data_IF_109405481087
#
_entry.id   IF_109405481087
#
_cell.length_a   1.000
_cell.length_b   1.000
_cell.length_c   1.000
_cell.angle_alpha   90.00
_cell.angle_beta   90.00
_cell.angle_gamma   90.00
#
_symmetry.space_group_name_H-M   'P 1'
#
loop_
_entity.id
_entity.type
_entity.pdbx_description
1 polymer ?
#
# COMPACT_ATOMS: atom_id res chain seq x y z
N UNK A 1 3.23 9.68 -0.21
CA UNK A 1 3.57 8.46 0.46
C UNK A 1 4.78 7.68 0.24
N UNK A 2 5.42 7.90 -0.80
CA UNK A 2 6.87 6.60 -0.96
C UNK A 2 7.75 7.59 0.08
N UNK A 3 7.87 8.96 -0.13
CA UNK A 3 8.80 9.51 0.63
C UNK A 3 9.02 9.43 2.14
N UNK A 4 7.51 9.40 2.64
CA UNK A 4 6.96 8.96 4.40
C UNK A 4 7.99 7.92 4.70
N UNK A 5 7.45 6.66 3.86
CA UNK A 5 7.49 5.54 4.12
C UNK A 5 9.34 5.10 4.48
N UNK A 6 10.04 5.76 3.54
CA UNK A 6 11.72 5.86 3.27
C UNK A 6 11.84 6.91 4.54
N UNK A 7 11.49 7.77 5.02
CA UNK A 7 12.04 8.33 6.43
C UNK A 7 11.48 7.27 7.84
N UNK A 8 10.31 6.65 7.53
CA UNK A 8 10.07 5.64 8.84
C UNK A 8 11.62 4.75 8.94
N UNK A 9 11.41 4.20 7.37
CA UNK A 9 12.23 3.01 7.03
C UNK A 9 14.31 3.81 7.81
N UNK A 10 13.99 4.92 7.59
CA UNK A 10 15.67 4.88 8.14
C UNK A 10 15.90 5.62 9.27
N UNK A 11 14.42 6.30 10.13
CA UNK A 11 14.44 6.08 11.60
C UNK A 11 14.52 4.82 12.51
N UNK A 12 13.49 3.87 12.00
CA UNK A 12 14.03 2.45 12.12
C UNK A 12 15.47 2.12 12.42
N UNK A 13 15.91 2.32 11.13
CA UNK A 13 17.60 1.78 11.04
C UNK A 13 18.66 2.09 12.26
N UNK A 14 18.49 3.69 12.47
CA UNK A 14 19.15 4.96 12.71
C UNK A 14 18.75 4.23 14.53
N UNK A 15 17.73 3.85 14.10
CA UNK A 15 17.54 3.28 16.01
C UNK A 15 18.05 1.99 16.36
N UNK A 16 17.75 1.17 15.44
CA UNK A 16 18.82 -0.33 15.73
C UNK A 16 20.40 0.43 15.79
N UNK A 17 20.55 1.24 14.80
CA UNK A 17 22.14 1.33 14.83
C UNK A 17 22.97 1.44 16.07
N UNK A 18 22.22 2.76 16.83
CA UNK A 18 22.25 3.20 18.01
C UNK A 18 22.03 2.43 19.50
N UNK A 19 21.51 1.62 18.94
CA UNK A 19 21.21 0.55 19.96
C UNK A 19 21.68 -0.64 19.85
N UNK A 20 22.73 -0.79 18.56
CA UNK A 20 23.54 -2.43 18.45
C UNK A 20 25.12 -1.81 19.21
N UNK A 21 25.11 -0.61 19.64
CA UNK A 21 26.13 -0.11 20.29
C UNK A 21 26.17 -0.30 21.78
N UNK A 22 26.43 -1.50 21.85
CA UNK A 22 26.16 -1.86 23.84
C UNK A 22 26.55 -0.76 25.06
N UNK A 23 28.01 -0.44 24.48
CA UNK A 23 28.67 -0.02 25.39
C UNK A 23 28.20 2.01 25.14
N UNK A 24 27.63 2.46 26.79
CA UNK A 24 27.16 3.56 26.90
C UNK A 24 28.06 4.47 26.69
N UNK A 25 29.28 4.88 27.52
CA UNK A 25 30.00 5.92 26.95
C UNK A 25 30.28 5.83 25.36
N UNK A 26 30.32 4.88 24.91
CA UNK A 26 30.82 4.86 23.19
C UNK A 26 29.48 5.66 22.59
N UNK A 27 28.15 5.16 22.52
CA UNK A 27 27.45 5.37 22.40
C UNK A 27 26.81 6.60 22.26
N UNK A 28 27.14 7.66 23.87
CA UNK A 28 27.01 9.10 23.47
C UNK A 28 28.18 9.93 22.36
N UNK A 29 29.24 8.88 22.17
CA UNK A 29 30.08 9.83 21.08
C UNK A 29 30.33 9.57 19.83
N UNK A 30 28.83 8.75 19.53
CA UNK A 30 29.46 7.75 18.51
C UNK A 30 28.50 8.27 16.87
N UNK A 31 28.92 8.14 15.68
CA UNK A 31 28.11 8.71 14.53
C UNK A 31 27.61 7.74 13.83
N UNK A 32 26.75 7.65 13.21
CA UNK A 32 25.83 6.78 12.40
C UNK A 32 27.18 6.58 11.43
N UNK A 33 27.58 7.43 10.85
CA UNK A 33 28.68 6.76 9.87
C UNK A 33 30.05 6.03 10.06
N UNK A 34 29.96 5.84 11.64
CA UNK A 34 31.47 5.20 12.01
C UNK A 34 30.98 3.49 11.36
N UNK A 35 30.22 2.73 11.36
CA UNK A 35 30.16 1.17 11.44
C UNK A 35 29.59 1.60 9.45
N UNK A 36 29.14 2.34 9.02
CA UNK A 36 28.61 2.40 7.40
C UNK A 36 29.02 3.23 6.58
N UNK A 37 29.25 2.98 6.03
CA UNK A 37 29.85 3.97 4.28
C UNK A 37 29.31 4.99 4.19
N UNK A 38 30.06 6.22 4.15
CA UNK A 38 29.09 7.28 4.31
C UNK A 38 28.49 8.25 2.87
N UNK A 39 29.55 6.98 1.73
CA UNK A 39 29.43 7.36 0.23
C UNK A 39 28.29 6.26 -0.36
N UNK A 40 27.43 5.44 0.44
CA UNK A 40 26.54 4.37 0.23
C UNK A 40 25.32 5.41 -0.14
N UNK A 41 24.64 5.87 -1.52
CA UNK A 41 23.15 6.11 -1.78
C UNK A 41 22.41 5.69 -0.82
N UNK A 42 22.27 4.75 -0.21
CA UNK A 42 21.08 4.15 0.47
C UNK A 42 20.70 5.25 1.33
N UNK A 43 22.01 5.63 2.26
CA UNK A 43 21.90 6.07 3.74
C UNK A 43 22.00 7.74 3.43
N UNK A 44 21.11 8.56 3.58
CA UNK A 44 21.19 10.07 3.78
C UNK A 44 20.64 11.01 5.55
N UNK A 45 19.29 10.93 5.68
CA UNK A 45 18.89 11.15 7.03
C UNK A 45 18.99 10.22 7.78
N UNK A 46 19.39 9.24 8.00
CA UNK A 46 19.76 8.56 9.38
C UNK A 46 20.11 9.13 9.95
N UNK A 47 21.72 9.91 9.70
CA UNK A 47 22.49 10.65 10.94
C UNK A 47 21.87 11.35 11.48
N UNK A 48 21.18 12.01 10.60
CA UNK A 48 19.91 13.23 11.52
C UNK A 48 19.20 12.40 12.80
N UNK A 49 18.59 11.27 12.30
CA UNK A 49 17.92 10.56 13.55
C UNK A 49 18.38 9.88 14.34
N UNK A 50 19.66 9.27 14.14
CA UNK A 50 20.82 8.69 14.83
C UNK A 50 21.49 10.08 15.99
N UNK A 51 21.71 10.92 15.83
CA UNK A 51 22.33 12.00 16.43
C UNK A 51 20.85 12.49 17.15
N UNK A 52 19.80 12.94 16.80
CA UNK A 52 18.62 12.98 17.52
C UNK A 52 18.26 12.04 18.90
N UNK A 53 17.86 10.51 18.56
CA UNK A 53 18.08 9.63 19.07
C UNK A 53 19.14 9.62 20.22
N UNK A 54 20.31 9.49 19.85
CA UNK A 54 21.21 9.08 20.77
C UNK A 54 20.96 10.80 21.69
N UNK A 55 20.61 11.90 21.45
CA UNK A 55 21.05 13.05 22.28
C UNK A 55 19.54 13.23 23.22
N UNK A 56 18.20 12.25 22.73
CA UNK A 56 17.31 11.81 23.62
C UNK A 56 17.51 11.00 24.87
N UNK A 57 18.73 9.74 24.00
CA UNK A 57 18.97 8.80 24.86
C UNK A 57 20.01 9.24 26.23
N UNK A 58 20.10 10.52 26.36
CA UNK A 58 21.01 10.99 27.67
C UNK A 58 19.81 10.94 28.49
N UNK A 59 18.73 11.34 28.58
CA UNK A 59 17.42 11.53 29.52
C UNK A 59 16.37 10.18 29.35
N UNK A 60 16.57 9.33 28.45
CA UNK A 60 15.78 8.31 27.79
C UNK A 60 15.95 7.48 26.85
N UNK A 61 16.16 6.37 27.40
CA UNK A 61 16.42 5.09 26.67
C UNK A 61 15.53 4.25 25.70
N UNK A 62 15.09 4.97 24.37
CA UNK A 62 14.02 4.69 23.89
C UNK A 62 14.67 3.80 22.22
N UNK A 63 13.79 2.84 22.04
CA UNK A 63 14.16 2.41 20.99
C UNK A 63 12.95 2.49 19.48
N UNK A 64 12.81 3.11 18.93
CA UNK A 64 11.58 2.91 17.80
C UNK A 64 11.36 1.95 16.54
N UNK A 65 10.71 1.14 17.18
CA UNK A 65 9.97 -0.13 16.70
C UNK A 65 8.87 0.16 15.67
N UNK A 66 8.53 -0.39 14.26
CA UNK A 66 7.15 -0.53 13.92
C UNK A 66 7.01 -1.96 13.59
N UNK A 67 5.88 -2.09 14.57
CA UNK A 67 5.41 -3.91 14.11
C UNK A 67 3.59 -3.43 13.46
N UNK A 68 3.27 -2.73 13.56
CA UNK A 68 2.14 -3.23 12.93
C UNK A 68 2.01 -1.99 11.88
N UNK A 69 1.44 -2.31 10.19
CA UNK A 69 1.11 -1.34 9.33
C UNK A 69 -0.29 -2.03 8.59
N UNK A 70 -0.76 -0.73 8.58
CA UNK A 70 -2.00 -1.17 7.73
C UNK A 70 -2.35 -0.26 6.78
N UNK A 71 -2.97 -0.24 4.89
CA UNK A 71 -3.08 0.03 4.46
C UNK A 71 -3.83 -0.06 3.43
N UNK A 72 -4.86 0.85 2.20
CA UNK A 72 -5.31 0.52 1.22
C UNK A 72 -4.74 1.36 0.22
N UNK A 73 -4.78 0.95 -0.97
CA UNK A 73 -4.30 1.41 -2.00
C UNK A 73 -2.74 1.60 -2.42
N UNK A 74 -2.55 3.54 -2.57
CA UNK A 74 -1.16 3.87 -2.33
C UNK A 74 -0.64 3.80 -1.27
N UNK A 75 -1.33 3.46 0.30
CA UNK A 75 -0.85 2.92 1.31
C UNK A 75 -0.39 1.47 1.45
N UNK A 76 -1.23 0.57 1.33
CA UNK A 76 -1.17 -1.11 0.63
C UNK A 76 0.43 -1.00 -0.04
N UNK A 77 0.66 -0.46 -0.83
CA UNK A 77 1.59 -0.49 -1.90
C UNK A 77 2.92 -0.15 -1.26
N UNK A 78 3.19 0.84 -0.19
CA UNK A 78 3.89 1.32 0.17
C UNK A 78 4.04 0.41 1.67
N UNK A 79 3.00 -0.06 2.15
CA UNK A 79 3.07 -0.96 3.42
C UNK A 79 3.90 -2.14 3.18
N UNK A 80 3.12 -2.42 2.01
CA UNK A 80 4.13 -4.13 1.30
C UNK A 80 5.65 -3.80 1.67
N UNK A 81 5.92 -3.07 0.64
CA UNK A 81 7.30 -2.80 0.39
C UNK A 81 7.95 -2.12 1.62
N UNK A 82 6.81 -1.18 2.66
CA UNK A 82 8.43 -0.60 3.81
C UNK A 82 8.42 -2.15 4.70
N UNK A 83 7.18 -2.75 5.07
CA UNK A 83 6.93 -4.50 5.45
C UNK A 83 8.10 -4.87 5.26
N UNK A 84 8.48 -4.98 4.15
CA UNK A 84 8.87 -6.35 3.61
C UNK A 84 10.93 -5.52 3.83
N UNK A 85 10.99 -4.46 3.84
CA UNK A 85 12.29 -3.58 4.24
C UNK A 85 12.58 -3.53 5.54
N UNK A 86 11.65 -3.83 6.37
CA UNK A 86 11.95 -3.97 7.80
C UNK A 86 12.11 -4.94 8.37
N UNK A 87 10.88 -6.04 7.77
CA UNK A 87 11.28 -7.51 8.02
C UNK A 87 12.80 -7.95 7.68
N UNK A 88 13.60 -7.37 6.58
CA UNK A 88 14.79 -7.76 6.14
C UNK A 88 15.97 -7.14 5.83
N UNK A 89 16.05 -5.97 6.43
CA UNK A 89 16.37 -4.87 6.17
C UNK A 89 17.22 -4.72 4.69
N UNK A 90 16.34 -4.76 3.99
CA UNK A 90 16.43 -4.75 2.71
C UNK A 90 16.68 -3.31 1.79
N UNK A 91 17.54 -3.08 1.27
CA UNK A 91 17.27 -1.52 0.35
C UNK A 91 16.09 -1.48 -0.69
N UNK A 92 15.93 -0.04 -0.67
CA UNK A 92 14.83 0.34 -0.80
C UNK A 92 15.11 1.35 -2.21
N UNK A 93 16.16 1.18 -2.70
CA UNK A 93 16.95 1.83 -3.40
C UNK A 93 16.72 1.79 -5.23
N UNK A 94 16.87 0.44 -5.05
CA UNK A 94 15.66 0.14 -6.72
C UNK A 94 14.68 0.20 -7.08
N UNK A 95 13.91 0.13 -5.52
CA UNK A 95 12.21 0.55 -6.11
C UNK A 95 12.11 1.77 -6.00
N UNK A 96 13.52 2.66 -5.73
CA UNK A 96 12.71 4.27 -6.40
C UNK A 96 12.95 4.48 -7.81
N UNK A 97 13.85 3.67 -8.22
CA UNK A 97 14.19 3.81 -9.40
C UNK A 97 12.95 3.38 -10.29
N UNK A 98 12.53 1.86 -10.16
CA UNK A 98 11.43 1.77 -10.63
C UNK A 98 10.60 2.60 -10.83
N UNK A 99 9.61 3.26 -9.66
CA UNK A 99 8.76 4.19 -8.80
C UNK A 99 9.30 5.46 -10.85
N UNK A 100 10.37 5.80 -10.20
CA UNK A 100 10.95 7.03 -10.97
C UNK A 100 10.63 6.90 -12.43
N UNK A 101 11.35 5.73 -12.89
CA UNK A 101 11.53 5.34 -14.33
C UNK A 101 9.57 4.59 -15.03
N UNK A 102 8.70 3.97 -14.26
CA UNK A 102 7.57 4.13 -14.33
C UNK A 102 6.32 4.27 -13.94
N UNK A 103 6.56 5.25 -13.07
CA UNK A 103 5.55 6.81 -12.22
C UNK A 103 5.02 7.75 -14.06
N UNK A 104 5.58 7.39 -15.03
CA UNK A 104 5.16 8.10 -16.09
C UNK A 104 3.85 7.08 -16.68
N UNK A 105 2.63 8.06 -16.42
CA UNK A 105 1.80 7.22 -17.10
C UNK A 105 1.35 6.93 -18.45
N UNK A 106 2.39 7.35 -19.23
CA UNK A 106 2.65 6.90 -20.91
C UNK A 106 2.81 5.16 -20.28
N UNK A 107 3.55 4.85 -19.53
CA UNK A 107 3.86 3.02 -18.90
C UNK A 107 3.09 2.23 -19.46
N UNK A 108 2.27 3.15 -18.15
CA UNK A 108 0.82 2.23 -17.56
C UNK A 108 -0.25 2.21 -18.91
N UNK A 109 -0.27 3.02 -19.77
CA UNK A 109 -1.26 3.25 -21.12
C UNK A 109 -1.30 1.50 -21.24
N UNK A 110 -2.41 0.87 -21.77
CA UNK A 110 -2.58 -0.14 -22.95
C UNK A 110 -2.31 0.67 -23.81
N UNK A 111 -1.69 -0.76 -24.59
CA UNK A 111 -0.69 -1.03 -26.19
C UNK A 111 -2.26 -0.44 -27.13
N UNK A 112 -3.29 -0.85 -26.64
CA UNK A 112 -4.35 -0.40 -27.33
C UNK A 112 -5.06 0.97 -27.64
N UNK A 113 -4.70 1.83 -25.96
CA UNK A 113 -4.46 3.09 -25.94
C UNK A 113 -3.62 4.14 -26.68
N UNK A 114 -2.57 3.59 -27.17
CA UNK A 114 -1.37 4.31 -27.96
C UNK A 114 -1.81 4.01 -29.48
N UNK A 115 -2.40 3.62 -30.09
CA UNK A 115 -2.48 3.93 -31.49
C UNK A 115 -3.97 4.28 -32.22
N UNK A 116 -3.77 5.51 -32.91
CA UNK A 116 -4.34 5.83 -34.27
C UNK A 116 -4.72 7.37 -34.31
N UNK A 117 -3.71 7.93 -34.93
CA UNK A 117 -3.55 9.20 -35.70
C UNK A 117 -4.53 9.75 -36.20
N UNK A 118 -5.27 8.68 -37.00
CA UNK A 118 -5.39 9.59 -38.57
C UNK A 118 -6.96 8.52 -38.57
N UNK A 119 -7.87 8.53 -37.52
CA UNK A 119 -9.58 8.05 -37.28
C UNK A 119 -10.07 9.17 -36.57
N UNK A 120 -11.43 9.22 -37.74
CA UNK A 120 -12.92 10.20 -36.58
C UNK A 120 -12.99 11.64 -37.74
N UNK A 121 -12.32 11.49 -38.82
CA UNK A 121 -13.09 12.92 -39.71
C UNK A 121 -14.48 13.49 -39.02
N UNK A 122 -15.43 12.46 -38.64
CA UNK A 122 -16.92 12.43 -38.75
C UNK A 122 -17.37 13.28 -37.34
N UNK A 123 -16.33 13.17 -36.40
CA UNK A 123 -16.57 13.92 -35.04
C UNK A 123 -16.50 15.37 -34.94
N UNK A 124 -15.85 15.44 -35.76
CA UNK A 124 -15.37 17.49 -36.01
C UNK A 124 -16.54 18.35 -36.16
N UNK A 125 -18.07 17.67 -36.72
CA UNK A 125 -19.05 18.53 -35.67
C UNK A 125 -19.54 19.25 -34.50
N UNK A 126 -18.97 18.23 -33.63
CA UNK A 126 -19.74 18.16 -32.46
C UNK A 126 -17.89 18.55 -31.32
N UNK A 127 -17.00 18.57 -32.21
CA UNK A 127 -15.91 19.41 -31.68
C UNK A 127 -16.27 20.97 -31.39
N UNK A 128 -16.25 21.49 -32.33
CA UNK A 128 -16.95 22.79 -32.76
C UNK A 128 -18.12 23.84 -32.01
N UNK A 129 -19.07 22.83 -31.93
CA UNK A 129 -20.25 23.01 -30.67
C UNK A 129 -19.59 23.26 -29.52
N UNK A 130 -18.86 22.16 -28.65
CA UNK A 130 -18.29 22.01 -27.67
C UNK A 130 -17.53 23.64 -27.34
N UNK A 131 -16.65 23.71 -28.30
CA UNK A 131 -15.85 24.62 -28.41
C UNK A 131 -16.58 26.28 -28.35
N UNK A 132 -17.67 26.45 -29.42
CA UNK A 132 -18.61 27.88 -29.00
C UNK A 132 -19.21 27.62 -27.51
N UNK A 133 -19.30 27.11 -26.85
CA UNK A 133 -20.39 27.27 -24.96
C UNK A 133 -18.55 27.10 -24.27
N UNK A 134 -18.01 28.74 -24.36
CA UNK A 134 -17.03 28.53 -23.50
C UNK A 134 -16.70 27.66 -22.15
N UNK A 135 -15.95 26.50 -21.99
CA UNK A 135 -15.73 25.47 -21.36
C UNK A 135 -14.33 25.40 -21.14
N UNK A 136 -13.49 26.20 -21.30
CA UNK A 136 -12.21 25.60 -21.24
C UNK A 136 -11.20 26.90 -21.16
N UNK A 137 -11.33 27.66 -20.21
CA UNK A 137 -10.49 29.08 -19.07
C UNK A 137 -10.14 28.91 -17.90
N UNK A 138 -9.15 28.03 -17.53
CA UNK A 138 -8.33 28.07 -16.38
C UNK A 138 -6.94 26.81 -16.19
N UNK A 139 -6.10 26.51 -17.72
CA UNK A 139 -5.58 25.57 -17.35
C UNK A 139 -4.21 25.89 -18.29
N UNK A 140 -3.06 26.62 -17.46
CA UNK A 140 -2.18 27.14 -17.72
C UNK A 140 -0.98 25.80 -17.87
N UNK A 141 -0.47 24.51 -17.51
CA UNK A 141 0.06 23.97 -17.92
C UNK A 141 0.10 23.21 -19.18
N UNK A 142 1.02 23.09 -20.17
CA UNK A 142 1.17 22.31 -21.03
C UNK A 142 1.33 20.87 -21.33
N UNK A 143 2.21 20.33 -20.46
CA UNK A 143 2.35 18.71 -20.20
C UNK A 143 0.51 18.16 -19.15
N UNK A 144 0.02 19.07 -18.22
CA UNK A 144 -1.10 18.79 -18.27
C UNK A 144 -2.21 18.47 -19.28
N UNK A 145 -2.27 19.42 -20.08
CA UNK A 145 -3.07 19.60 -21.28
C UNK A 145 -2.88 18.54 -22.76
N UNK A 146 -1.45 18.50 -22.10
CA UNK A 146 -1.00 17.39 -23.43
C UNK A 146 -1.53 15.88 -22.16
N UNK A 147 -1.46 15.48 -21.24
CA UNK A 147 -1.33 14.31 -21.05
C UNK A 147 -3.40 14.01 -20.36
N UNK A 148 -4.01 15.55 -20.49
CA UNK A 148 -5.38 15.36 -20.18
C UNK A 148 -5.97 14.95 -21.64
N UNK A 149 -5.39 15.45 -23.45
CA UNK A 149 -5.57 15.23 -24.23
C UNK A 149 -6.21 13.77 -24.35
N UNK A 150 -5.19 12.84 -23.85
CA UNK A 150 -4.87 11.32 -24.20
C UNK A 150 -6.23 10.78 -23.42
N UNK A 151 -6.32 11.21 -21.69
CA UNK A 151 -7.51 10.81 -21.52
C UNK A 151 -8.75 10.96 -21.55
N UNK A 152 -9.31 12.78 -22.10
CA UNK A 152 -10.54 12.65 -22.86
C UNK A 152 -10.50 11.45 -24.49
N UNK A 153 -9.75 11.07 -25.11
CA UNK A 153 -9.51 10.43 -26.49
C UNK A 153 -10.00 9.36 -25.93
N UNK A 154 -9.30 8.35 -24.77
CA UNK A 154 -9.56 7.26 -24.92
C UNK A 154 -10.88 7.13 -24.21
N UNK A 155 -11.41 5.64 -25.06
CA UNK A 155 -12.97 5.57 -25.11
C UNK A 155 -13.60 5.33 -23.58
N UNK A 156 -14.79 5.90 -23.51
CA UNK A 156 -15.40 6.04 -22.38
C UNK A 156 -16.57 5.02 -21.75
N UNK A 157 -15.45 3.32 -21.97
CA UNK A 157 -16.16 2.20 -21.62
C UNK A 157 -14.75 1.03 -20.95
N UNK A 158 -13.68 1.45 -21.48
CA UNK A 158 -12.28 0.32 -20.53
C UNK A 158 -11.56 1.20 -19.89
N UNK A 159 -10.77 0.20 -18.84
CA UNK A 159 -9.93 1.23 -18.33
C UNK A 159 -8.79 1.79 -18.86
N UNK A 160 -8.54 2.95 -18.68
CA UNK A 160 -7.16 3.48 -19.68
C UNK A 160 -5.86 2.58 -19.55
N UNK A 161 -5.79 2.15 -17.94
CA UNK A 161 -4.55 1.42 -17.75
C UNK A 161 -4.36 0.03 -17.72
N UNK A 162 -3.15 -0.91 -17.99
CA UNK A 162 -2.87 -1.69 -17.97
C UNK A 162 -2.93 -2.75 -16.71
N UNK A 163 -3.94 -3.51 -16.24
CA UNK A 163 -3.63 -4.42 -15.17
C UNK A 163 -2.18 -4.98 -15.29
N UNK A 164 -2.04 -5.43 -16.11
CA UNK A 164 -1.15 -6.87 -16.65
C UNK A 164 0.41 -6.33 -16.33
N UNK A 165 0.71 -4.77 -16.69
CA UNK A 165 1.70 -4.15 -16.63
C UNK A 165 1.96 -4.09 -15.79
N UNK A 166 0.40 -3.08 -14.70
CA UNK A 166 0.70 -2.84 -13.69
C UNK A 166 1.21 -4.42 -12.56
N UNK A 167 0.90 -5.27 -12.75
CA UNK A 167 0.94 -6.70 -11.84
C UNK A 167 2.88 -7.00 -12.39
N UNK A 168 2.94 -6.70 -13.41
CA UNK A 168 4.46 -7.11 -13.83
C UNK A 168 5.25 -6.04 -13.34
N UNK A 169 4.82 -4.91 -12.78
CA UNK A 169 6.02 -4.14 -12.04
C UNK A 169 5.91 -4.15 -11.08
N UNK A 170 4.66 -4.55 -10.34
CA UNK A 170 4.80 -4.85 -9.02
C UNK A 170 5.53 -5.87 -8.88
N UNK A 171 5.75 -7.31 -9.50
CA UNK A 171 6.48 -7.99 -9.27
C UNK A 171 7.69 -8.07 -9.46
N UNK A 172 8.16 -7.08 -10.44
CA UNK A 172 9.92 -6.55 -10.90
C UNK A 172 9.86 -6.06 -9.74
N UNK A 173 9.19 -4.93 -8.93
CA UNK A 173 9.29 -4.27 -7.71
C UNK A 173 10.35 -5.15 -6.60
N UNK A 174 8.88 -6.19 -6.32
CA UNK A 174 8.80 -7.13 -5.27
C UNK A 174 10.14 -7.66 -5.11
N UNK A 175 10.47 -8.34 -6.92
CA UNK A 175 11.90 -9.05 -6.81
C UNK A 175 13.02 -7.89 -6.66
N UNK A 176 12.61 -6.71 -7.10
CA UNK A 176 13.88 -6.05 -7.49
C UNK A 176 14.59 -5.49 -5.58
N UNK A 177 13.65 -5.62 -4.67
CA UNK A 177 14.23 -5.44 -3.42
C UNK A 177 15.04 -6.75 -2.84
N UNK A 178 15.29 -7.82 -3.57
CA UNK A 178 16.17 -8.54 -3.24
C UNK A 178 16.07 -9.67 -1.82
N UNK A 179 17.07 -9.90 -1.26
CA UNK A 179 17.11 -10.65 -0.01
C UNK A 179 17.66 -9.97 0.48
N UNK A 180 17.47 -10.64 1.69
CA UNK A 180 18.42 -9.97 2.82
C UNK A 180 20.06 -10.06 3.15
N UNK A 181 21.01 -9.06 3.42
CA UNK A 181 22.35 -9.28 3.11
C UNK A 181 22.99 -10.62 3.98
N UNK A 182 22.06 -10.49 4.86
CA UNK A 182 22.28 -11.73 5.38
C UNK A 182 21.28 -12.35 6.21
N UNK A 183 20.88 -13.79 6.56
CA UNK A 183 20.07 -14.87 6.99
C UNK A 183 19.53 -14.53 7.60
N UNK A 184 19.87 -13.01 9.12
CA UNK A 184 19.50 -12.98 9.88
C UNK A 184 19.23 -11.37 10.24
N UNK A 185 19.48 -10.91 9.03
CA UNK A 185 19.21 -9.58 9.29
C UNK A 185 17.57 -8.81 9.05
N UNK A 186 17.19 -8.02 9.75
CA UNK A 186 16.01 -7.42 10.45
C UNK A 186 16.35 -6.03 11.26
N UNK A 187 15.44 -5.62 11.05
CA UNK A 187 15.26 -4.48 11.69
C UNK A 187 14.37 -4.54 13.16
N UNK A 188 13.79 -5.55 13.26
CA UNK A 188 12.63 -5.81 14.10
C UNK A 188 14.31 -6.42 15.61
N UNK A 189 13.40 -6.00 16.69
CA UNK A 189 14.48 -6.67 18.06
C UNK A 189 14.10 -8.06 17.80
N UNK A 190 14.53 -9.12 18.22
CA UNK A 190 14.05 -10.57 18.83
C UNK A 190 13.31 -10.91 19.36
N UNK A 191 11.93 -11.54 20.03
CA UNK A 191 10.68 -11.50 20.77
C UNK A 191 9.70 -10.65 19.63
N UNK A 192 10.44 -9.59 18.85
CA UNK A 192 8.86 -8.76 18.52
C UNK A 192 8.68 -9.37 16.61
N UNK A 193 7.49 -8.59 16.31
CA UNK A 193 6.58 -9.39 15.40
C UNK A 193 6.62 -8.07 14.49
N UNK A 194 5.94 -8.55 13.34
CA UNK A 194 5.92 -6.92 12.44
C UNK A 194 4.07 -7.73 11.60
N UNK A 195 3.15 -7.13 11.83
CA UNK A 195 1.73 -7.25 11.05
C UNK A 195 1.73 -6.21 9.63
N UNK A 196 1.58 -6.73 8.32
CA UNK A 196 0.93 -5.72 7.34
C UNK A 196 -0.26 -6.62 6.72
N UNK A 197 -1.13 -5.56 6.85
CA UNK A 197 -2.72 -5.73 6.61
C UNK A 197 -2.80 -4.38 5.46
N UNK A 198 -3.50 -5.73 4.22
CA UNK A 198 -3.76 -4.75 2.80
C UNK A 198 -5.16 -4.98 2.96
N UNK A 199 -5.96 -3.65 2.98
CA UNK A 199 -7.58 -3.97 2.44
C UNK A 199 -7.82 -4.03 0.66
N UNK A 200 -8.39 -4.75 0.54
CA UNK A 200 -9.19 -5.52 -1.02
C UNK A 200 -10.71 -5.36 -0.71
N UNK A 201 -11.47 -5.19 -2.07
CA UNK A 201 -12.62 -5.04 -1.73
C UNK A 201 -12.90 -6.48 -3.21
N UNK A 202 -13.60 -7.63 -2.94
CA UNK A 202 -13.94 -8.52 -3.42
C UNK A 202 -15.29 -7.60 -4.17
N UNK A 203 -15.50 -7.79 -5.80
CA UNK A 203 -16.39 -7.13 -6.54
C UNK A 203 -17.43 -8.10 -5.93
N UNK A 204 -17.49 -9.07 -6.48
CA UNK A 204 -18.96 -10.24 -6.23
C UNK A 204 -19.19 -10.09 -4.92
N UNK A 205 -18.22 -10.82 -3.90
CA UNK A 205 -19.05 -10.57 -2.75
C UNK A 205 -18.80 -12.26 -2.75
N UNK A 206 -18.77 -12.64 -1.18
CA UNK A 206 -18.79 -14.11 -0.70
C UNK A 206 -20.18 -14.54 0.15
N UNK A 207 -20.74 -15.28 0.45
CA UNK A 207 -21.50 -15.83 1.24
C UNK A 207 -20.77 -16.00 2.90
N UNK A 208 -21.31 -15.04 3.85
CA UNK A 208 -20.83 -15.65 5.43
C UNK A 208 -22.08 -15.94 6.08
N UNK A 209 -22.06 -16.85 6.97
CA UNK A 209 -23.28 -17.27 7.74
C UNK A 209 -22.79 -16.70 8.67
N UNK A 210 -23.59 -15.89 9.57
CA UNK A 210 -23.87 -15.17 10.53
C UNK A 210 -24.69 -15.98 11.46
N UNK A 211 -24.40 -16.12 12.81
CA UNK A 211 -24.93 -16.80 14.05
C UNK A 211 -25.69 -15.90 14.37
N UNK A 212 -26.88 -15.79 14.22
CA UNK A 212 -27.55 -14.47 15.32
C UNK A 212 -28.58 -15.49 16.36
N UNK A 213 -29.48 -14.35 16.88
CA UNK A 213 -30.71 -15.19 18.09
C UNK A 213 -31.87 -15.81 17.00
N UNK A 214 -32.59 -14.96 16.17
CA UNK A 214 -33.32 -15.28 15.20
C UNK A 214 -33.35 -14.62 14.12
N UNK A 215 -33.63 -15.23 13.30
CA UNK A 215 -33.28 -16.72 12.60
C UNK A 215 -32.11 -17.42 13.11
N UNK A 216 -31.80 -18.41 13.60
CA UNK A 216 -30.43 -18.90 14.26
C UNK A 216 -29.38 -18.37 13.26
N UNK A 217 -29.07 -18.32 12.07
CA UNK A 217 -28.20 -17.96 11.18
C UNK A 217 -29.16 -17.31 9.73
N UNK A 218 -28.20 -16.53 9.33
CA UNK A 218 -28.69 -15.68 8.04
C UNK A 218 -27.27 -15.93 7.56
N UNK A 219 -27.66 -15.42 5.78
CA UNK A 219 -26.64 -15.10 4.65
C UNK A 219 -26.26 -14.16 4.56
N UNK A 220 -25.10 -13.51 4.75
CA UNK A 220 -24.71 -11.81 4.68
C UNK A 220 -23.83 -12.05 3.41
N UNK A 221 -23.46 -11.07 2.56
CA UNK A 221 -22.83 -11.26 1.44
C UNK A 221 -21.81 -10.31 1.79
N UNK A 222 -20.37 -10.77 2.06
CA UNK A 222 -19.18 -9.96 2.62
C UNK A 222 -18.50 -9.60 1.37
N UNK A 223 -17.97 -8.41 0.93
CA UNK A 223 -17.26 -8.24 0.52
C UNK A 223 -15.73 -7.46 0.65
N UNK A 224 -15.58 -6.84 1.89
CA UNK A 224 -14.18 -6.48 2.22
C UNK A 224 -13.56 -7.79 2.48
N UNK A 225 -12.20 -7.58 1.94
CA UNK A 225 -11.44 -8.55 2.51
C UNK A 225 -10.00 -8.07 2.81
N UNK A 226 -9.17 -8.20 3.92
CA UNK A 226 -7.54 -7.64 4.05
C UNK A 226 -6.88 -9.04 4.20
N UNK A 227 -5.99 -8.91 3.44
CA UNK A 227 -4.49 -9.67 3.03
C UNK A 227 -3.74 -9.24 4.48
N UNK A 228 -3.17 -10.53 5.40
CA UNK A 228 -2.57 -10.57 6.45
C UNK A 228 -1.32 -11.00 6.16
N UNK A 229 -0.01 -10.64 6.13
CA UNK A 229 1.10 -10.94 6.37
C UNK A 229 1.82 -11.17 7.43
N UNK A 230 2.65 -11.66 7.85
CA UNK A 230 3.38 -11.84 9.00
C UNK A 230 5.27 -11.75 9.07
N UNK A 231 5.45 -11.31 9.84
CA UNK A 231 7.41 -11.67 10.49
C UNK A 231 6.91 -11.75 12.17
N UNK A 232 7.97 -12.89 12.26
CA UNK A 232 7.85 -13.25 14.05
C UNK A 232 9.49 -13.53 13.93
N UNK A 233 10.10 -12.71 14.94
CA UNK A 233 11.53 -13.32 15.24
C UNK A 233 11.92 -13.88 16.41
N UNK A 234 12.13 -14.88 16.33
CA UNK A 234 12.16 -16.08 17.64
C UNK A 234 13.27 -15.11 18.74
N UNK A 235 13.17 -15.81 19.62
CA UNK A 235 14.75 -15.46 20.36
C UNK A 235 15.92 -16.16 19.89
N UNK A 236 15.94 -17.64 19.30
CA UNK A 236 16.91 -18.09 18.67
C UNK A 236 17.86 -17.49 17.55
N UNK A 237 16.95 -16.59 17.01
CA UNK A 237 17.51 -16.20 16.12
C UNK A 237 17.17 -16.62 14.40
N UNK A 238 15.89 -17.59 14.37
CA UNK A 238 14.87 -17.90 13.26
C UNK A 238 14.07 -16.94 13.34
N UNK A 239 13.67 -16.98 11.70
CA UNK A 239 12.83 -15.83 11.85
C UNK A 239 11.60 -17.01 10.79
N UNK A 240 10.08 -16.54 11.28
CA UNK A 240 9.21 -16.82 10.30
C UNK A 240 8.74 -15.50 9.39
N UNK A 241 8.77 -15.72 8.30
CA UNK A 241 8.55 -14.71 7.18
C UNK A 241 7.48 -14.45 6.46
N UNK A 242 6.40 -13.89 6.24
CA UNK A 242 5.91 -13.50 4.83
C UNK A 242 6.31 -12.66 3.65
N UNK A 243 7.35 -12.02 3.83
CA UNK A 243 8.16 -11.22 3.39
C UNK A 243 9.15 -11.48 2.59
N UNK A 244 9.92 -12.80 2.37
CA UNK A 244 10.60 -13.38 1.52
C UNK A 244 10.25 -13.46 0.03
N UNK A 245 11.23 -13.66 -0.21
CA UNK A 245 11.07 -14.19 -2.23
C UNK A 245 9.98 -15.08 -2.68
N UNK A 246 9.87 -15.91 -1.74
CA UNK A 246 9.09 -16.88 -1.91
C UNK A 246 7.26 -16.52 -1.99
N UNK A 247 7.22 -15.51 -1.47
CA UNK A 247 5.91 -14.68 -1.39
C UNK A 247 6.40 -13.37 -1.99
N UNK A 248 7.09 -13.07 -3.25
CA UNK A 248 7.16 -11.95 -3.72
C UNK A 248 6.00 -11.54 -4.49
N UNK A 249 5.37 -12.72 -5.45
CA UNK A 249 3.99 -12.97 -6.03
C UNK A 249 2.84 -12.27 -5.50
N UNK A 250 3.02 -13.18 -3.90
CA UNK A 250 1.98 -12.74 -3.29
C UNK A 250 1.64 -11.09 -2.27
N UNK A 251 2.85 -10.64 -2.52
CA UNK A 251 3.13 -9.26 -2.07
C UNK A 251 2.78 -8.36 -3.40
N UNK A 252 3.35 -8.55 -4.26
CA UNK A 252 2.60 -8.07 -5.56
C UNK A 252 1.41 -7.89 -5.80
N UNK A 253 0.54 -9.34 -5.58
CA UNK A 253 -0.58 -9.08 -5.53
C UNK A 253 -1.65 -8.12 -4.89
N UNK A 254 -0.66 -9.16 -3.40
CA UNK A 254 -1.75 -7.29 -2.52
C UNK A 254 -1.65 -6.30 -3.25
N UNK A 255 -0.24 -5.57 -3.60
CA UNK A 255 0.29 -4.44 -3.91
C UNK A 255 -0.78 -3.71 -5.37
N UNK A 256 -0.77 -5.11 -6.43
CA UNK A 256 -1.63 -4.47 -7.64
C UNK A 256 -3.54 -4.88 -7.13
N UNK A 257 -3.83 -5.27 -6.52
CA UNK A 257 -5.20 -5.68 -5.84
C UNK A 257 -5.57 -4.51 -5.31
N UNK A 258 -4.75 -4.28 -4.33
CA UNK A 258 -4.69 -2.99 -3.52
C UNK A 258 -5.66 -1.65 -4.37
N UNK A 259 -4.50 -1.64 -5.50
CA UNK A 259 -4.51 -0.35 -6.40
C UNK A 259 -5.24 -0.27 -7.24
N UNK A 260 -6.05 -1.06 -7.50
CA UNK A 260 -7.47 -1.97 -8.39
C UNK A 260 -8.31 -0.66 -8.53
N UNK A 261 -8.10 0.85 -8.65
CA UNK A 261 -9.30 1.55 -8.51
C UNK A 261 -10.07 1.32 -9.36
N UNK A 262 -11.88 1.79 -9.62
CA UNK A 262 -12.72 1.26 -10.04
C UNK A 262 -12.51 2.37 -11.43
N UNK A 263 -12.92 1.90 -12.84
CA UNK A 263 -12.26 3.63 -13.74
C UNK A 263 -10.91 3.42 -14.29
N UNK A 264 -10.16 3.35 -13.41
CA UNK A 264 -8.66 3.30 -13.85
C UNK A 264 -8.14 2.27 -14.14
N UNK A 265 -7.88 1.00 -13.18
CA UNK A 265 -7.58 -0.06 -14.02
C UNK A 265 -9.19 -1.45 -13.63
N UNK A 266 -8.65 -2.09 -14.47
CA UNK A 266 -9.12 -3.83 -14.48
C UNK A 266 -9.06 -4.55 -12.93
N UNK A 267 -10.13 -5.09 -12.45
CA UNK A 267 -10.24 -5.77 -11.36
C UNK A 267 -8.88 -6.69 -11.38
N UNK A 268 -7.98 -6.95 -10.19
CA UNK A 268 -6.79 -7.85 -10.17
C UNK A 268 -7.52 -9.37 -9.47
N UNK A 269 -6.61 -9.88 -10.60
CA UNK A 269 -7.30 -11.70 -10.40
C UNK A 269 -5.98 -12.56 -10.18
N UNK A 270 -5.90 -13.56 -8.99
CA UNK A 270 -4.66 -14.04 -8.41
C UNK A 270 -3.94 -14.98 -9.94
N UNK A 271 -5.28 -15.25 -10.83
CA UNK A 271 -4.79 -16.13 -12.19
C UNK A 271 -3.69 -15.42 -12.97
N UNK A 272 -4.32 -13.33 -12.75
CA UNK A 272 -3.10 -12.70 -13.72
C UNK A 272 -1.60 -13.15 -13.22
N UNK A 273 -1.64 -12.91 -11.51
CA UNK A 273 -0.46 -13.40 -11.48
C UNK A 273 0.37 -14.49 -11.51
N UNK A 274 -0.03 -15.78 -11.66
CA UNK A 274 0.16 -16.61 -12.58
C UNK A 274 0.88 -16.38 -13.25
N UNK A 275 -0.26 -15.75 -14.49
CA UNK A 275 0.57 -15.70 -16.09
C UNK A 275 1.79 -15.02 -15.74
N UNK A 276 1.63 -14.15 -14.67
CA UNK A 276 2.91 -12.70 -15.28
C UNK A 276 4.18 -13.72 -14.49
N UNK A 277 3.73 -14.17 -13.38
CA UNK A 277 5.26 -14.92 -12.98
C UNK A 277 5.54 -15.76 -13.98
N UNK A 278 4.93 -16.69 -14.82
CA UNK A 278 5.23 -17.46 -15.69
C UNK A 278 5.89 -16.59 -16.71
N UNK A 279 5.49 -15.62 -17.11
CA UNK A 279 5.97 -14.64 -18.20
C UNK A 279 7.51 -14.39 -18.05
N UNK A 280 7.48 -14.46 -16.59
CA UNK A 280 8.95 -13.55 -16.11
C UNK A 280 9.75 -14.92 -15.84
N UNK A 281 9.49 -16.16 -16.38
CA UNK A 281 10.08 -17.45 -16.00
C UNK A 281 10.61 -17.47 -14.30
N UNK A 282 9.53 -16.66 -13.54
CA UNK A 282 9.86 -16.74 -11.91
C UNK A 282 8.94 -17.96 -11.57
N UNK A 283 9.42 -18.06 -10.12
CA UNK A 283 8.53 -19.19 -9.27
C UNK A 283 7.43 -18.48 -8.23
N UNK A 284 6.53 -19.26 -7.61
CA UNK A 284 5.41 -18.49 -6.64
C UNK A 284 6.18 -19.76 -5.71
N UNK A 285 6.85 -20.00 -4.75
CA UNK A 285 6.68 -21.38 -4.01
C UNK A 285 5.34 -21.26 -2.69
N UNK A 286 5.14 -20.35 -2.47
CA UNK A 286 4.15 -19.94 -1.36
C UNK A 286 2.73 -19.54 -1.72
N UNK A 287 2.65 -20.00 -3.04
CA UNK A 287 1.22 -19.52 -3.72
C UNK A 287 0.34 -20.26 -3.06
N UNK A 288 0.15 -21.54 -2.58
CA UNK A 288 -1.26 -22.53 -1.94
C UNK A 288 -0.68 -22.35 -0.37
N UNK A 289 -0.14 -22.05 0.34
CA UNK A 289 -0.16 -21.64 1.55
C UNK A 289 -0.83 -19.76 1.51
N UNK A 290 -0.49 -18.98 0.56
CA UNK A 290 -0.98 -17.65 0.58
C UNK A 290 -2.43 -17.98 0.19
N UNK A 291 -3.13 -18.98 -0.69
CA UNK A 291 -4.41 -19.10 -0.77
C UNK A 291 -5.09 -19.62 0.42
N UNK A 292 -4.23 -20.77 1.21
CA UNK A 292 -5.11 -20.98 2.07
C UNK A 292 -5.24 -20.09 3.58
N UNK A 293 -4.07 -18.99 3.60
CA UNK A 293 -3.74 -18.09 4.95
C UNK A 293 -4.80 -17.29 4.46
N UNK A 294 -4.82 -16.48 3.38
CA UNK A 294 -5.70 -15.33 3.09
C UNK A 294 -6.62 -15.64 2.58
N UNK A 295 -7.38 -16.61 1.69
CA UNK A 295 -8.32 -16.50 1.24
C UNK A 295 -9.60 -17.86 1.67
N UNK A 296 -9.40 -18.00 3.01
CA UNK A 296 -9.86 -19.29 4.10
C UNK A 296 -10.90 -19.38 3.89
N UNK A 297 -11.73 -17.64 3.93
CA UNK A 297 -12.87 -17.48 3.67
C UNK A 297 -13.47 -18.05 2.70
N UNK A 298 -13.63 -17.25 1.13
CA UNK A 298 -13.80 -17.61 -0.19
C UNK A 298 -13.87 -19.27 -0.54
N UNK A 299 -12.72 -20.08 -0.10
CA UNK A 299 -12.58 -21.30 0.23
C UNK A 299 -13.70 -22.10 0.92
N UNK A 300 -14.19 -21.76 1.62
CA UNK A 300 -14.96 -22.49 2.86
C UNK A 300 -16.24 -22.25 2.00
N UNK A 301 -16.53 -20.72 1.67
CA UNK A 301 -17.92 -20.43 0.67
C UNK A 301 -17.41 -21.56 -0.39
N UNK A 302 -16.72 -22.21 -1.22
CA UNK A 302 -16.82 -22.75 -2.31
C UNK A 302 -16.41 -21.70 -3.60
N UNK A 303 -15.96 -21.05 -3.37
CA UNK A 303 -15.57 -20.10 -4.33
C UNK A 303 -14.07 -20.37 -4.58
N UNK A 304 -13.34 -20.33 -5.78
CA UNK A 304 -12.07 -20.57 -6.14
C UNK A 304 -11.11 -19.01 -6.18
N UNK A 305 -10.81 -18.66 -5.15
CA UNK A 305 -9.89 -17.04 -4.88
C UNK A 305 -9.12 -16.83 -5.93
N UNK A 306 -8.64 -18.02 -6.57
CA UNK A 306 -7.59 -17.66 -7.93
C UNK A 306 -8.38 -16.47 -9.34
N UNK A 307 -9.76 -16.83 -9.06
CA UNK A 307 -10.75 -16.12 -10.46
C UNK A 307 -11.74 -14.73 -9.71
N UNK A 308 -11.28 -14.83 -8.53
CA UNK A 308 -12.17 -13.48 -7.64
C UNK A 308 -11.29 -12.19 -8.64
N UNK A 309 -12.47 -11.42 -9.15
CA UNK A 309 -12.06 -9.79 -9.10
C UNK A 309 -11.88 -9.35 -7.71
N UNK A 310 -10.89 -8.87 -7.72
CA UNK A 310 -10.57 -7.50 -6.70
C UNK A 310 -10.35 -6.15 -7.04
N UNK A 311 -10.68 -5.60 -6.20
CA UNK A 311 -10.91 -3.65 -6.68
C UNK A 311 -10.11 -3.18 -5.39
N UNK A 312 -9.82 -2.00 -5.46
CA UNK A 312 -9.13 -1.41 -4.50
C UNK A 312 -10.10 -1.84 -2.96
N UNK A 313 -9.45 -1.17 -1.91
CA UNK A 313 -9.78 -1.40 -0.68
C UNK A 313 -10.49 -0.15 -0.42
N UNK A 314 -10.01 0.30 -0.73
CA UNK A 314 -10.58 2.33 -0.76
C UNK A 314 -12.06 2.30 -0.78
N UNK A 315 -12.54 1.22 -0.91
CA UNK A 315 -13.88 1.45 -1.95
C UNK A 315 -14.56 1.35 -0.89
N UNK A 316 -14.26 0.44 0.35
CA UNK A 316 -15.07 -0.03 1.28
C UNK A 316 -14.51 -0.04 3.25
N UNK A 317 -13.13 -0.15 2.93
CA UNK A 317 -12.25 -0.12 3.48
C UNK A 317 -10.47 1.26 3.37
N UNK A 318 -10.66 2.94 3.18
CA UNK A 318 -10.34 3.17 2.84
C UNK A 318 -8.87 3.84 4.42
N UNK A 319 -9.41 3.01 5.45
CA UNK A 319 -8.92 3.58 6.89
C UNK A 319 -8.92 2.06 7.36
N UNK A 320 -7.63 1.03 7.71
CA UNK A 320 -7.77 0.46 8.37
C UNK A 320 -7.20 -0.04 9.59
N UNK A 321 -7.60 1.03 10.23
CA UNK A 321 -7.40 1.42 11.75
C UNK A 321 -7.63 0.01 12.68
N UNK A 322 -9.04 -0.30 12.43
CA UNK A 322 -9.61 -1.82 13.22
C UNK A 322 -8.77 -2.95 13.22
N UNK A 323 -7.98 -3.16 12.31
CA UNK A 323 -6.99 -3.69 11.92
C UNK A 323 -5.72 -3.75 12.59
N UNK A 324 -5.42 -2.28 12.64
CA UNK A 324 -4.19 -1.85 12.96
C UNK A 324 -4.12 -2.29 14.79
N UNK A 325 -5.44 -2.01 15.27
CA UNK A 325 -5.23 -1.55 16.76
C UNK A 325 -5.83 -2.90 17.51
N UNK A 326 -6.75 -3.74 16.13
CA UNK A 326 -6.71 -5.44 16.94
C UNK A 326 -5.47 -5.21 17.25
N UNK A 327 -4.41 -5.71 16.39
CA UNK A 327 -3.35 -6.45 16.55
C UNK A 327 -2.27 -5.47 17.69
N UNK A 328 -2.55 -4.67 18.21
CA UNK A 328 -1.95 -4.03 19.08
C UNK A 328 -2.27 -5.01 20.62
N UNK A 329 -3.35 -5.75 20.75
CA UNK A 329 -3.96 -6.42 21.76
C UNK A 329 -2.92 -7.90 21.97
N UNK A 330 -2.24 -7.89 21.12
CA UNK A 330 -1.23 -8.99 21.22
C UNK A 330 0.50 -8.69 21.22
N UNK A 331 0.72 -7.51 21.25
CA UNK A 331 1.88 -7.36 21.46
C UNK A 331 3.04 -7.41 22.47
N UNK A 332 4.16 -8.10 22.13
CA UNK A 332 5.15 -8.23 23.33
C UNK A 332 5.62 -6.86 23.69
N UNK A 333 5.07 -6.59 25.19
CA UNK A 333 6.19 -5.31 26.01
C UNK A 333 6.67 -6.25 27.13
N UNK A 334 8.21 -6.00 26.65
CA UNK A 334 9.39 -6.61 27.67
C UNK A 334 9.72 -4.94 28.76
N UNK A 335 9.88 -4.32 28.33
CA UNK A 335 9.93 -2.46 28.79
C UNK A 335 8.50 -1.55 28.97
N UNK A 336 8.69 -1.07 29.93
CA UNK A 336 7.26 0.06 29.54
C UNK A 336 7.49 0.47 27.70
N UNK A 337 6.55 0.49 27.18
CA UNK A 337 6.19 1.32 25.88
C UNK A 337 5.21 2.26 25.92
N UNK A 338 6.03 3.48 25.17
CA UNK A 338 4.76 4.52 24.16
C UNK A 338 4.09 3.83 22.68
N UNK A 339 3.20 3.28 22.80
CA UNK A 339 2.77 3.12 21.45
C UNK A 339 1.67 4.43 20.92
N UNK A 340 1.99 4.78 19.50
CA UNK A 340 2.17 5.44 18.68
C UNK A 340 0.99 5.15 17.75
N UNK A 341 0.11 5.85 17.15
CA UNK A 341 -0.76 5.50 16.05
C UNK A 341 -0.45 6.07 15.01
N UNK A 342 -0.02 6.45 14.17
CA UNK A 342 0.49 7.27 12.55
C UNK A 342 -0.52 7.06 11.55
N UNK A 343 -1.01 7.86 11.23
CA UNK A 343 -2.11 8.17 10.59
C UNK A 343 -1.35 8.96 9.16
N UNK A 344 -1.38 8.66 8.18
CA UNK A 344 -0.67 9.81 6.80
C UNK A 344 -1.90 9.52 6.16
N UNK A 345 -1.96 11.05 5.79
CA UNK A 345 -3.37 11.52 5.09
C UNK A 345 -2.69 12.13 3.97
N UNK A 346 -2.73 11.95 2.59
CA UNK A 346 -1.96 12.48 1.43
C UNK A 346 -2.45 13.83 0.97
N UNK A 347 -4.24 13.55 1.62
CA UNK A 347 -4.83 15.11 0.91
C UNK A 347 -5.59 15.28 2.47
N UNK A 348 -4.43 15.91 3.09
CA UNK A 348 -5.70 16.35 4.61
C UNK A 348 -6.73 17.49 4.52
N UNK A 349 -8.07 17.10 4.24
CA UNK A 349 -9.09 18.23 3.77
C UNK A 349 -8.61 19.31 4.85
N UNK A 350 -8.61 20.76 3.92
CA UNK A 350 -8.70 21.80 4.66
C UNK A 350 -10.17 21.96 5.65
N UNK A 351 -10.03 22.65 7.05
CA UNK A 351 -11.44 22.55 7.82
C UNK A 351 -12.16 23.28 7.07
N UNK A 352 -13.34 22.71 6.73
CA UNK A 352 -14.24 23.33 5.59
C UNK A 352 -15.00 24.03 6.41
N UNK A 353 -14.84 25.90 6.05
CA UNK A 353 -15.73 26.67 6.27
C UNK A 353 -17.30 26.62 5.80
N UNK A 354 -18.09 26.05 6.65
CA UNK A 354 -19.50 25.99 5.76
C UNK A 354 -20.12 27.14 4.68
N UNK A 355 -20.30 26.90 3.27
CA UNK A 355 -20.36 27.63 2.27
C UNK A 355 -21.18 26.74 2.38
N UNK A 356 -22.58 27.73 2.08
CA UNK A 356 -23.84 27.67 1.93
C UNK A 356 -24.21 26.44 0.78
N UNK A 357 -25.13 25.57 1.20
CA UNK A 357 -26.07 24.08 0.51
C UNK A 357 -26.92 24.89 -0.49
N UNK A 358 -25.65 24.52 -1.89
CA UNK A 358 -26.56 24.29 -2.71
C UNK A 358 -26.87 22.78 -2.90
N UNK A 359 -28.21 22.30 -3.50
CA UNK A 359 -28.56 20.66 -3.59
C UNK A 359 -27.31 20.58 -5.07
N UNK A 360 -26.78 19.52 -4.98
CA UNK A 360 -25.87 18.83 -6.31
C UNK A 360 -26.58 18.17 -7.03
N UNK A 361 -26.32 18.61 -8.32
CA UNK A 361 -27.30 17.98 -9.32
C UNK A 361 -26.99 16.71 -10.01
N UNK A 362 -27.64 15.63 -10.35
CA UNK A 362 -27.56 14.35 -10.60
C UNK A 362 -25.99 13.56 -10.92
N UNK A 363 -25.20 14.34 -11.70
CA UNK A 363 -24.07 13.57 -12.46
C UNK A 363 -23.09 14.33 -11.08
N UNK A 364 -23.16 15.30 -10.60
CA UNK A 364 -22.41 15.71 -9.16
C UNK A 364 -22.65 14.67 -7.64
N UNK A 365 -24.01 13.92 -7.84
CA UNK A 365 -24.30 13.51 -7.39
C UNK A 365 -23.95 11.52 -7.68
N UNK A 366 -23.64 11.52 -8.81
CA UNK A 366 -22.91 10.21 -9.04
C UNK A 366 -21.53 10.01 -8.55
N UNK A 367 -20.69 11.43 -8.97
CA UNK A 367 -19.42 11.57 -8.54
C UNK A 367 -19.22 11.56 -7.63
N UNK A 368 -20.26 12.35 -6.50
CA UNK A 368 -20.05 12.14 -5.38
C UNK A 368 -20.84 10.93 -4.24
N UNK A 369 -21.66 9.85 -4.86
CA UNK A 369 -22.20 8.78 -4.50
C UNK A 369 -20.18 8.01 -4.78
N UNK A 370 -19.78 8.11 -5.77
CA UNK A 370 -18.50 7.52 -6.20
C UNK A 370 -17.09 7.82 -5.57
N UNK A 371 -17.07 9.39 -5.23
CA UNK A 371 -15.88 9.61 -5.14
C UNK A 371 -16.01 10.82 -3.61
N UNK A 372 -17.12 11.81 -3.50
CA UNK A 372 -17.40 12.33 -2.81
C UNK A 372 -18.42 12.57 -1.47
N UNK A 373 -19.51 11.51 -1.61
CA UNK A 373 -19.64 10.96 0.04
C UNK A 373 -18.10 10.65 0.94
N UNK A 374 -18.17 11.26 1.64
CA UNK A 374 -16.86 11.37 2.34
C UNK A 374 -16.58 9.87 3.29
N UNK A 375 -15.91 9.08 3.04
CA UNK A 375 -15.73 8.06 3.56
C UNK A 375 -14.94 8.59 4.84
N UNK A 376 -14.84 9.38 5.17
CA UNK A 376 -14.61 9.56 6.58
C UNK A 376 -15.86 9.23 7.30
N UNK A 377 -15.50 8.07 7.47
CA UNK A 377 -15.93 7.30 8.99
C UNK A 377 -15.20 8.25 9.53
N UNK A 378 -15.98 8.89 10.91
CA UNK A 378 -15.00 9.54 11.75
C UNK A 378 -14.25 8.59 12.87
N UNK A 379 -12.84 8.87 12.35
CA UNK A 379 -12.43 8.04 13.24
C UNK A 379 -12.33 8.24 14.65
N UNK A 380 -13.08 8.49 15.12
CA UNK A 380 -13.71 8.85 17.06
C UNK A 380 -14.50 7.95 17.01
N UNK A 381 -15.14 6.86 16.48
CA UNK A 381 -15.85 5.84 16.59
C UNK A 381 -15.00 4.62 16.94
N UNK A 382 -14.36 4.54 16.18
CA UNK A 382 -12.67 3.54 16.20
C UNK A 382 -12.30 3.90 17.72
N UNK A 383 -11.56 5.25 17.85
CA UNK A 383 -10.89 5.39 18.89
C UNK A 383 -11.40 5.53 20.05
N UNK A 384 -12.41 5.75 20.57
CA UNK A 384 -13.81 5.61 21.60
C UNK A 384 -13.79 4.21 22.12
N UNK A 385 -13.65 3.45 20.85
CA UNK A 385 -13.88 1.91 21.47
C UNK A 385 -12.66 1.21 22.23
N UNK A 386 -11.35 2.40 22.39
CA UNK A 386 -10.17 1.50 22.80
C UNK A 386 -9.59 2.24 23.96
N UNK A 387 -10.15 3.87 23.62
CA UNK A 387 -9.19 4.57 24.64
C UNK A 387 -10.46 5.16 25.78
#
# INVERSE_FOLDING_TARGET
MHGISKEILKLVRASKALHAIKDRPRRTQAAFFDDVDARDPEYDTEQIYFQLLRDIGTNVEMRVIVDIIAGASAGGINGAMLARALSHDLRVEALRKLWIDNADVSVLLASEARASTWSKWFLRPFIWVAAATAWFGSIQDLEVRQKLSLFVRSRWFKPPLDGRVMSALMYDAMNSMGEARHPQASLLPSGQSLDLFVTLTDYHGYEELVQIHDPPLIHELEHRHVLQFGYRRHANGQAESDFGLENAASLAFAARATSSFPGAFPPARILEMDEVVAQRRGTWPARDSFLENCFADHIRAGVDPATVPFIDGSVLNNRPFQEAISAIRGRPAYREIDRRLVYVDPHPLSPVSHRGARMPGFFATLRGALSDIPSSQPVAEELDRVF
#
